data_IF_500814039752
#
_entry.id   IF_500814039752
#
_cell.length_a   1.000
_cell.length_b   1.000
_cell.length_c   1.000
_cell.angle_alpha   90.00
_cell.angle_beta   90.00
_cell.angle_gamma   90.00
#
_symmetry.space_group_name_H-M   'P 1'
#
loop_
_entity.id
_entity.type
_entity.pdbx_description
1 polymer ?
#
# COMPACT_ATOMS: atom_id res chain seq x y z
N UNK A 1 16.25 5.57 20.19
CA UNK A 1 14.96 5.67 19.58
C UNK A 1 14.30 6.93 19.72
N UNK A 2 14.53 7.66 18.20
CA UNK A 2 13.94 9.41 18.35
C UNK A 2 12.77 9.33 18.32
N UNK A 3 12.53 10.69 18.85
CA UNK A 3 10.98 10.77 19.42
C UNK A 3 10.95 11.66 18.02
N UNK A 4 9.74 11.67 17.12
CA UNK A 4 9.12 12.34 15.72
C UNK A 4 8.38 13.64 16.61
N UNK A 5 8.21 14.96 16.90
CA UNK A 5 7.02 15.44 16.14
C UNK A 5 7.32 16.24 14.42
N UNK A 6 7.01 15.61 13.87
CA UNK A 6 7.21 15.43 12.40
C UNK A 6 7.45 14.29 11.43
N UNK A 7 7.10 14.71 10.01
CA UNK A 7 7.03 13.59 9.07
C UNK A 7 8.38 12.62 9.13
N UNK A 8 8.69 12.14 9.09
CA UNK A 8 9.87 10.78 9.04
C UNK A 8 9.70 9.79 8.06
N UNK A 9 10.76 9.22 7.00
CA UNK A 9 10.74 8.37 6.03
C UNK A 9 10.38 6.93 6.56
N UNK A 10 8.71 6.71 6.61
CA UNK A 10 8.69 4.93 6.51
C UNK A 10 8.13 4.41 4.62
N UNK A 11 8.71 3.51 4.14
CA UNK A 11 8.21 3.39 2.98
C UNK A 11 6.61 2.97 3.20
N UNK A 12 5.94 3.24 2.90
CA UNK A 12 4.32 2.60 3.11
C UNK A 12 4.09 3.72 1.13
N UNK A 13 3.67 2.83 -0.05
CA UNK A 13 3.06 2.87 -0.79
C UNK A 13 1.41 3.11 -0.51
N UNK A 14 1.29 4.10 -0.04
CA UNK A 14 -0.26 4.58 0.02
C UNK A 14 -0.04 6.22 -0.35
N UNK A 15 -0.41 6.49 -2.16
CA UNK A 15 -0.12 7.76 -3.14
C UNK A 15 -1.56 9.05 -2.48
N UNK A 16 -0.84 9.56 -1.66
CA UNK A 16 -0.88 11.02 -1.95
C UNK A 16 -2.54 11.24 -2.04
N UNK A 17 -3.27 12.06 -1.40
CA UNK A 17 -4.49 13.30 -0.77
C UNK A 17 -3.33 14.25 -0.42
N UNK A 18 -3.54 15.57 -0.84
CA UNK A 18 -2.67 16.32 -0.69
C UNK A 18 -3.80 17.45 0.84
N UNK A 19 -3.36 18.14 1.82
CA UNK A 19 -3.47 19.12 2.61
C UNK A 19 -3.12 20.31 2.26
N UNK A 20 -3.80 21.91 1.60
CA UNK A 20 -3.38 22.62 1.46
C UNK A 20 -2.62 23.55 2.90
N UNK A 21 -1.44 23.77 3.03
CA UNK A 21 -1.20 25.38 3.70
C UNK A 21 0.55 25.36 3.62
N UNK A 22 1.05 25.89 3.64
CA UNK A 22 3.01 26.45 3.36
C UNK A 22 3.32 26.21 4.50
N UNK A 23 4.06 25.70 4.82
CA UNK A 23 5.23 25.58 6.03
C UNK A 23 6.72 25.94 5.76
N UNK A 24 7.53 26.68 6.56
CA UNK A 24 8.39 27.71 6.61
C UNK A 24 9.38 26.09 6.02
N UNK A 25 10.20 26.48 5.23
CA UNK A 25 12.04 26.33 4.29
C UNK A 25 12.84 25.36 5.31
N UNK A 26 12.59 24.49 5.86
CA UNK A 26 13.56 23.88 6.84
C UNK A 26 12.75 22.55 6.55
N UNK A 27 12.19 21.48 5.58
CA UNK A 27 11.73 20.55 5.65
C UNK A 27 11.16 20.27 4.24
N UNK A 28 12.30 19.44 3.72
CA UNK A 28 12.17 19.30 2.41
C UNK A 28 12.01 17.14 2.29
N UNK A 29 10.20 17.60 1.75
CA UNK A 29 9.60 16.58 1.86
C UNK A 29 10.24 14.89 1.32
N UNK A 30 9.52 14.03 2.20
CA UNK A 30 9.60 12.59 1.67
C UNK A 30 8.28 12.65 0.75
N UNK A 31 8.56 11.37 -0.03
CA UNK A 31 7.34 10.57 -0.84
C UNK A 31 6.41 11.94 -1.06
N UNK A 32 6.62 13.05 -2.00
CA UNK A 32 5.92 14.43 -1.54
C UNK A 32 4.52 14.16 -1.50
N UNK A 33 3.61 13.42 -0.66
CA UNK A 33 2.80 14.38 -0.03
C UNK A 33 1.65 13.74 0.71
N UNK A 34 1.84 12.61 1.62
CA UNK A 34 0.27 11.95 2.65
C UNK A 34 2.20 12.52 4.07
N UNK A 35 0.41 12.33 5.06
CA UNK A 35 0.92 12.54 6.59
C UNK A 35 1.18 11.53 7.30
N UNK A 36 1.91 11.48 7.82
CA UNK A 36 1.84 10.17 8.65
C UNK A 36 1.11 9.57 9.96
N UNK A 37 0.15 10.45 10.08
CA UNK A 37 -0.95 9.76 10.64
C UNK A 37 -2.35 8.92 9.73
N UNK A 38 -1.81 9.79 8.60
CA UNK A 38 -2.81 9.21 7.54
C UNK A 38 -2.04 7.93 6.98
N UNK A 39 -1.38 7.78 6.96
CA UNK A 39 -1.26 6.19 5.95
C UNK A 39 -0.80 5.19 7.43
N UNK A 40 -0.71 5.52 8.85
CA UNK A 40 -1.02 4.62 9.85
C UNK A 40 -2.32 4.46 10.35
N UNK A 41 -3.51 5.46 10.19
CA UNK A 41 -4.83 5.21 10.00
C UNK A 41 -5.00 4.35 8.90
N UNK A 42 -4.48 3.65 8.47
CA UNK A 42 -4.78 2.83 6.82
C UNK A 42 -4.18 1.33 7.24
N UNK A 43 -2.59 1.44 7.41
CA UNK A 43 -1.80 0.88 7.50
C UNK A 43 0.00 0.71 7.09
N UNK A 44 -0.06 1.10 5.40
CA UNK A 44 0.85 1.67 4.94
C UNK A 44 2.02 0.18 4.73
N UNK A 45 1.22 -0.04 3.04
CA UNK A 45 2.24 -1.08 2.79
C UNK A 45 2.87 -0.71 1.65
N UNK A 46 4.01 -1.34 1.34
CA UNK A 46 4.98 -1.20 0.41
C UNK A 46 6.06 -2.00 -0.15
N UNK A 47 6.48 -1.84 -0.64
CA UNK A 47 7.93 -3.80 -1.53
C UNK A 47 8.77 -3.60 -0.67
N UNK A 48 9.08 -3.16 0.86
CA UNK A 48 9.74 -3.42 1.74
C UNK A 48 8.40 -4.05 2.65
N UNK A 49 7.35 -4.39 2.39
CA UNK A 49 6.49 -5.53 3.42
C UNK A 49 6.66 -6.47 4.05
N UNK A 50 7.32 -6.91 2.65
CA UNK A 50 7.88 -8.50 2.90
C UNK A 50 9.01 -8.77 4.23
N UNK A 51 9.98 -7.90 4.23
CA UNK A 51 10.67 -7.79 5.41
C UNK A 51 10.24 -7.55 6.59
N UNK A 52 9.35 -6.36 6.91
CA UNK A 52 9.26 -5.57 7.77
C UNK A 52 7.94 -5.25 8.58
N UNK A 53 7.05 -6.18 7.61
CA UNK A 53 5.85 -5.80 7.84
C UNK A 53 5.19 -4.61 7.39
N UNK A 54 4.03 -4.42 7.74
CA UNK A 54 3.44 -2.27 7.32
C UNK A 54 4.28 -1.55 7.81
N UNK A 55 3.60 -0.57 8.08
CA UNK A 55 3.83 0.52 8.37
C UNK A 55 3.90 0.63 9.99
N UNK A 56 2.19 0.24 9.76
CA UNK A 56 1.89 0.14 11.49
C UNK A 56 2.42 -0.93 12.80
N UNK A 57 3.43 -2.10 11.94
CA UNK A 57 3.73 -2.80 12.66
C UNK A 57 5.03 -2.55 13.49
N UNK A 58 5.36 -1.21 12.88
CA UNK A 58 6.83 -0.37 13.19
C UNK A 58 6.70 0.64 13.82
N UNK A 59 5.55 0.37 14.37
CA UNK A 59 5.04 1.88 15.41
C UNK A 59 5.46 1.47 17.12
N UNK A 60 5.90 1.83 17.71
CA UNK A 60 6.43 1.62 18.92
C UNK A 60 5.56 2.47 19.84
N UNK A 61 4.84 3.60 19.97
CA UNK A 61 4.29 4.75 20.29
C UNK A 61 3.45 5.37 19.91
N UNK A 62 2.31 6.06 20.22
CA UNK A 62 1.67 7.13 19.81
C UNK A 62 0.86 8.12 21.13
N UNK A 63 0.96 9.38 20.64
CA UNK A 63 0.45 10.06 21.55
C UNK A 63 -1.20 10.54 20.76
N UNK A 64 -2.25 10.71 20.75
CA UNK A 64 -3.79 10.38 20.06
C UNK A 64 -4.70 11.41 21.01
N UNK A 65 -5.16 12.28 20.27
CA UNK A 65 -6.49 12.77 20.46
C UNK A 65 -7.53 12.39 20.43
N UNK A 66 -8.25 11.73 21.66
CA UNK A 66 -9.78 11.34 21.45
C UNK A 66 -10.57 12.46 20.76
N UNK A 67 -11.72 11.43 20.60
CA UNK A 67 -13.31 11.96 20.07
C UNK A 67 -13.77 13.00 21.40
N UNK A 68 -13.43 12.96 22.67
CA UNK A 68 -13.97 13.60 23.61
C UNK A 68 -12.94 15.00 23.89
N UNK A 69 -11.70 14.72 22.91
CA UNK A 69 -10.57 16.08 22.96
C UNK A 69 -9.13 15.78 23.92
N UNK A 70 -9.62 14.48 24.40
CA UNK A 70 -8.29 14.39 25.67
C UNK A 70 -6.87 13.46 25.03
N UNK A 71 -5.72 14.08 25.39
CA UNK A 71 -4.78 13.71 24.76
C UNK A 71 -4.33 12.48 25.34
N UNK A 72 -3.94 11.26 25.31
CA UNK A 72 -3.29 9.72 25.09
C UNK A 72 -1.76 9.52 25.03
N UNK A 73 -1.75 8.67 25.51
CA UNK A 73 -0.45 8.41 24.93
C UNK A 73 -0.95 6.31 25.18
N UNK A 74 -0.28 6.07 23.92
CA UNK A 74 -0.60 4.49 24.01
C UNK A 74 0.90 3.87 23.02
N UNK A 75 0.88 2.67 23.29
CA UNK A 75 1.34 1.85 23.09
C UNK A 75 1.29 0.31 22.69
N UNK A 76 2.08 -0.83 23.12
CA UNK A 76 1.63 -2.64 23.30
C UNK A 76 2.04 -3.01 24.27
N UNK A 77 2.32 -1.56 25.43
CA UNK A 77 2.73 -1.88 27.15
C UNK A 77 1.35 -0.82 27.99
N UNK A 78 0.82 0.14 27.01
CA UNK A 78 0.20 1.62 27.91
C UNK A 78 -0.53 1.52 26.90
N UNK A 79 -2.34 1.49 27.24
CA UNK A 79 -3.68 2.04 26.77
C UNK A 79 -3.62 0.97 25.54
N UNK A 80 -3.03 -0.49 25.63
CA UNK A 80 -3.28 -1.18 24.04
C UNK A 80 -4.47 -1.05 23.16
N UNK A 81 -5.23 -1.20 24.08
CA UNK A 81 -6.88 -1.38 23.37
C UNK A 81 -6.65 0.13 22.24
N UNK A 82 -6.24 1.06 23.10
CA UNK A 82 -6.68 2.57 21.99
C UNK A 82 -5.14 2.23 20.90
N UNK A 83 -4.30 1.81 21.28
CA UNK A 83 -3.15 1.82 20.37
C UNK A 83 -3.42 0.45 18.87
N UNK A 84 -3.90 -0.14 19.69
CA UNK A 84 -4.80 -1.47 18.73
C UNK A 84 -5.79 -0.38 17.71
N UNK A 85 -6.71 0.11 18.31
CA UNK A 85 -7.58 0.87 17.61
C UNK A 85 -7.38 2.07 16.54
N UNK A 86 -6.39 2.85 16.91
CA UNK A 86 -5.70 4.14 16.26
C UNK A 86 -5.34 3.39 14.97
N UNK A 87 -4.28 2.18 15.23
CA UNK A 87 -3.81 1.33 14.06
C UNK A 87 -4.26 1.08 12.92
N UNK A 88 -4.55 0.92 11.67
CA UNK A 88 -5.36 0.80 10.64
C UNK A 88 -6.96 1.00 11.46
N UNK A 89 -7.33 2.16 11.91
CA UNK A 89 -8.43 1.73 12.46
C UNK A 89 -9.51 2.81 11.99
N UNK A 90 -8.80 3.61 10.34
CA UNK A 90 -9.29 4.69 9.75
C UNK A 90 -9.63 5.63 9.87
N UNK A 91 -9.13 6.29 11.45
CA UNK A 91 -8.89 7.27 12.20
C UNK A 91 -10.39 7.80 13.15
N UNK A 92 -10.91 6.15 14.05
CA UNK A 92 -12.18 6.50 14.06
C UNK A 92 -11.74 6.47 15.98
N UNK A 93 -11.20 5.90 16.15
CA UNK A 93 -10.83 6.39 17.51
C UNK A 93 -10.00 7.37 18.51
N UNK A 94 -9.47 8.17 17.35
CA UNK A 94 -8.12 9.18 17.41
C UNK A 94 -7.75 9.57 16.39
N UNK A 95 -7.15 10.67 16.77
CA UNK A 95 -6.40 11.81 16.04
C UNK A 95 -5.44 11.35 16.39
N UNK A 96 -3.98 10.94 15.58
CA UNK A 96 -2.47 10.87 16.05
C UNK A 96 -1.83 12.06 15.72
N UNK A 97 -1.21 12.59 17.08
CA UNK A 97 -0.08 13.79 16.66
C UNK A 97 0.97 13.71 17.42
N UNK A 98 1.66 12.80 17.46
CA UNK A 98 2.84 12.25 17.75
C UNK A 98 2.99 10.49 17.52
N UNK A 99 3.93 10.07 16.69
CA UNK A 99 4.47 8.79 16.50
C UNK A 99 5.66 8.22 16.97
N UNK A 100 6.18 7.61 17.46
CA UNK A 100 7.30 6.84 17.64
C UNK A 100 7.43 5.85 16.41
N UNK A 101 8.25 5.66 15.86
CA UNK A 101 8.52 4.52 14.76
C UNK A 101 9.98 3.83 14.53
N UNK A 102 9.93 3.08 14.25
CA UNK A 102 11.25 1.85 14.24
C UNK A 102 11.97 2.46 12.88
N UNK A 103 13.21 3.00 13.08
CA UNK A 103 14.17 3.15 12.17
C UNK A 103 15.13 1.87 12.01
N UNK A 104 15.74 2.06 10.85
CA UNK A 104 16.83 1.51 10.38
C UNK A 104 18.14 2.01 9.63
N UNK A 105 19.53 2.11 9.70
CA UNK A 105 20.10 2.84 9.24
C UNK A 105 20.10 3.08 7.47
N UNK A 106 20.16 3.72 7.27
CA UNK A 106 19.58 4.27 6.02
C UNK A 106 21.07 3.90 5.25
N UNK A 107 20.87 2.87 3.92
CA UNK A 107 22.11 2.79 2.89
C UNK A 107 21.87 4.06 1.97
N UNK A 108 23.25 3.95 0.99
CA UNK A 108 23.53 5.22 0.20
C UNK A 108 22.91 5.04 -1.13
N UNK A 109 22.71 4.20 -1.71
CA UNK A 109 22.36 3.60 -3.31
C UNK A 109 20.98 2.40 -2.94
N UNK A 110 20.87 2.42 -4.37
CA UNK A 110 19.81 0.88 -4.64
C UNK A 110 19.90 0.52 -6.23
N UNK A 111 20.54 -0.63 -5.97
CA UNK A 111 20.79 -1.21 -7.40
C UNK A 111 19.03 -1.94 -7.72
N UNK A 112 18.38 -1.36 -8.83
CA UNK A 112 17.17 -1.42 -9.07
C UNK A 112 16.89 -2.53 -10.53
N UNK A 113 16.41 -3.13 -10.46
CA UNK A 113 15.68 -4.27 -11.43
C UNK A 113 14.38 -4.14 -11.82
N UNK A 114 13.78 -3.95 -13.34
CA UNK A 114 13.16 -3.88 -13.83
C UNK A 114 12.79 -5.38 -14.85
N UNK A 115 12.53 -6.59 -14.53
CA UNK A 115 12.44 -8.15 -14.83
C UNK A 115 11.13 -8.38 -15.67
N UNK A 116 10.82 -8.72 -16.88
CA UNK A 116 9.46 -8.36 -17.54
C UNK A 116 9.81 -10.23 -18.17
N UNK A 117 8.47 -10.38 -17.71
CA UNK A 117 7.96 -11.65 -18.05
C UNK A 117 6.24 -11.92 -18.64
N UNK A 118 5.94 -12.93 -19.28
CA UNK A 118 5.09 -13.30 -20.81
C UNK A 118 3.75 -13.23 -20.03
N UNK A 119 3.79 -14.32 -18.47
CA UNK A 119 2.26 -14.93 -17.87
C UNK A 119 2.57 -14.98 -16.19
N UNK A 120 1.51 -14.63 -16.04
CA UNK A 120 1.56 -14.15 -14.90
C UNK A 120 2.12 -15.58 -13.69
N UNK A 121 1.87 -16.62 -13.91
CA UNK A 121 1.97 -17.56 -13.19
C UNK A 121 3.24 -18.00 -12.71
N UNK A 122 4.65 -17.81 -13.83
CA UNK A 122 5.88 -16.95 -14.36
C UNK A 122 6.73 -16.42 -12.90
N UNK A 123 5.43 -14.91 -13.41
CA UNK A 123 5.69 -13.76 -12.50
C UNK A 123 5.45 -14.00 -10.56
N UNK A 124 4.32 -15.10 -10.33
CA UNK A 124 3.75 -15.12 -9.12
C UNK A 124 4.76 -15.83 -8.24
N UNK A 125 5.23 -16.94 -9.09
CA UNK A 125 6.21 -17.97 -8.55
C UNK A 125 7.07 -17.26 -8.26
N UNK A 126 7.94 -16.09 -8.99
CA UNK A 126 8.90 -15.67 -9.03
C UNK A 126 9.09 -14.52 -7.61
N UNK A 127 8.39 -13.98 -7.90
CA UNK A 127 7.59 -13.31 -6.29
C UNK A 127 8.00 -13.95 -5.13
N UNK A 128 6.90 -14.89 -5.41
CA UNK A 128 6.28 -15.65 -3.98
C UNK A 128 8.10 -16.27 -3.47
N UNK A 129 9.03 -16.49 -4.91
CA UNK A 129 10.52 -17.16 -4.59
C UNK A 129 10.97 -15.68 -3.38
N UNK A 130 11.02 -14.57 -4.20
CA UNK A 130 12.23 -13.43 -3.11
C UNK A 130 11.23 -12.95 -2.11
N UNK A 131 9.98 -13.41 -1.51
CA UNK A 131 9.56 -12.87 0.01
C UNK A 131 9.61 -13.89 0.28
N UNK A 132 10.17 -15.29 0.40
CA UNK A 132 10.46 -16.16 1.27
C UNK A 132 11.44 -16.70 1.57
N UNK A 133 12.82 -16.10 0.66
CA UNK A 133 14.64 -16.16 1.02
C UNK A 133 14.48 -15.37 1.77
N UNK A 134 14.63 -15.87 2.78
CA UNK A 134 14.59 -15.45 3.85
C UNK A 134 16.54 -15.58 4.34
N UNK A 135 16.66 -16.67 3.59
CA UNK A 135 18.36 -16.72 3.59
C UNK A 135 19.78 -16.09 3.19
N UNK A 136 19.13 -15.78 1.79
CA UNK A 136 19.77 -14.67 0.96
C UNK A 136 19.21 -13.38 0.87
N UNK A 137 18.19 -12.75 1.33
CA UNK A 137 17.49 -11.34 1.58
C UNK A 137 18.25 -10.83 0.33
N UNK A 138 18.13 -11.15 -0.64
CA UNK A 138 18.96 -10.68 -1.85
C UNK A 138 18.08 -9.03 -2.23
N UNK A 139 16.71 -8.73 -2.08
CA UNK A 139 15.67 -7.56 -2.44
C UNK A 139 15.82 -6.84 -1.23
N UNK A 140 15.73 -5.72 -0.68
CA UNK A 140 14.98 -4.77 -0.12
C UNK A 140 13.46 -4.64 -0.13
N UNK A 141 13.14 -4.27 -1.22
CA UNK A 141 12.15 -4.01 -2.11
C UNK A 141 11.83 -5.05 -2.87
N UNK A 142 10.46 -5.48 -3.24
CA UNK A 142 10.08 -6.21 -3.98
C UNK A 142 8.53 -5.62 -4.15
N UNK A 143 8.35 -5.70 -5.57
CA UNK A 143 6.61 -4.91 -6.03
C UNK A 143 6.73 -5.63 -7.75
N UNK A 144 5.44 -5.75 -8.11
CA UNK A 144 5.09 -6.05 -9.58
C UNK A 144 4.14 -5.18 -9.77
N UNK A 145 3.76 -4.92 -11.69
CA UNK A 145 3.08 -4.03 -12.25
C UNK A 145 2.65 -5.29 -13.14
N UNK A 146 1.37 -5.12 -13.68
CA UNK A 146 0.88 -5.19 -14.82
C UNK A 146 1.00 -3.88 -15.93
N UNK A 147 1.92 -4.66 -17.17
CA UNK A 147 1.93 -3.09 -17.93
C UNK A 147 1.92 -3.33 -19.53
N UNK A 148 1.34 -2.36 -20.08
CA UNK A 148 0.79 -2.23 -21.32
C UNK A 148 2.20 -3.04 -22.22
N UNK A 149 1.52 -3.99 -23.08
CA UNK A 149 2.54 -4.84 -23.84
C UNK A 149 2.22 -3.89 -25.20
N UNK A 150 3.46 -3.93 -25.85
CA UNK A 150 3.37 -2.64 -27.27
C UNK A 150 2.58 -3.05 -28.01
N UNK A 151 2.55 -4.57 -28.69
CA UNK A 151 1.72 -4.89 -29.60
C UNK A 151 0.44 -4.96 -29.38
N UNK A 152 -0.36 -4.36 -27.74
CA UNK A 152 -1.36 -4.63 -27.84
C UNK A 152 -1.77 -5.84 -26.33
N UNK A 153 -2.71 -5.69 -25.39
CA UNK A 153 -2.72 -6.36 -24.09
C UNK A 153 -1.58 -6.00 -22.98
N UNK A 154 -1.55 -6.86 -22.23
CA UNK A 154 -0.57 -7.03 -21.71
C UNK A 154 0.51 -7.62 -21.13
N UNK A 155 1.64 -7.63 -20.50
CA UNK A 155 2.71 -8.09 -19.98
C UNK A 155 2.61 -7.79 -18.34
N UNK A 156 3.92 -8.54 -17.77
CA UNK A 156 4.16 -8.51 -16.39
C UNK A 156 5.66 -8.03 -16.23
N UNK A 157 5.63 -6.98 -14.88
CA UNK A 157 7.07 -6.57 -14.50
C UNK A 157 7.20 -6.91 -13.02
N UNK A 158 8.32 -7.42 -12.70
CA UNK A 158 8.71 -7.54 -11.61
C UNK A 158 9.80 -6.34 -11.19
N UNK A 159 9.67 -5.44 -10.27
CA UNK A 159 10.25 -4.30 -9.82
C UNK A 159 11.21 -4.86 -8.23
N UNK A 160 12.07 -5.05 -8.35
CA UNK A 160 13.10 -5.49 -7.27
C UNK A 160 13.94 -4.52 -7.02
N UNK A 161 14.71 -3.74 -5.84
CA UNK A 161 15.62 -3.34 -5.37
C UNK A 161 16.76 -3.51 -4.45
N UNK A 162 17.80 -3.48 -4.58
CA UNK A 162 18.89 -3.94 -3.25
C UNK A 162 19.50 -2.80 -3.09
N UNK A 163 19.80 -2.08 -1.62
CA UNK A 163 20.36 -1.04 -0.98
C UNK A 163 21.76 -1.56 -0.79
N UNK A 164 22.54 -0.90 -0.64
CA UNK A 164 24.05 -0.69 -0.48
C UNK A 164 24.72 0.55 -0.06
N UNK A 165 25.77 0.53 0.78
CA UNK A 165 26.80 1.52 1.14
C UNK A 165 27.89 1.54 0.30
N UNK A 166 28.46 -0.17 0.36
CA UNK A 166 30.13 0.33 0.15
C UNK A 166 30.25 -0.35 -1.19
N UNK A 167 29.59 -1.90 -1.52
CA UNK A 167 30.02 -2.77 -2.71
C UNK A 167 28.51 -2.84 -3.18
N UNK A 168 28.60 -2.69 -4.59
CA UNK A 168 27.28 -2.93 -5.75
C UNK A 168 26.92 -4.37 -5.50
N UNK A 169 25.77 -4.93 -5.11
CA UNK A 169 25.35 -5.96 -5.78
C UNK A 169 25.84 -6.62 -7.13
N UNK A 170 25.93 -8.27 -7.24
CA UNK A 170 26.74 -8.86 -7.95
C UNK A 170 25.11 -9.52 -9.12
N UNK A 171 24.87 -8.78 -9.86
CA UNK A 171 23.16 -8.87 -11.12
C UNK A 171 24.02 -10.62 -10.81
N UNK A 172 24.54 -11.42 -11.23
CA UNK A 172 23.91 -12.74 -11.16
C UNK A 172 24.34 -13.61 -10.08
N UNK A 173 24.12 -13.37 -9.11
CA UNK A 173 23.40 -13.78 -7.76
C UNK A 173 22.69 -13.55 -7.76
N UNK A 174 22.32 -12.04 -7.79
CA UNK A 174 21.06 -11.16 -7.22
C UNK A 174 19.78 -11.89 -8.48
N UNK A 175 19.69 -12.33 -9.87
CA UNK A 175 19.06 -12.46 -10.60
C UNK A 175 19.06 -14.12 -10.83
N UNK A 176 19.73 -14.89 -9.89
CA UNK A 176 20.01 -16.01 -9.59
C UNK A 176 18.61 -16.91 -9.42
N UNK A 177 18.05 -17.67 -10.30
CA UNK A 177 16.86 -18.76 -10.28
C UNK A 177 15.62 -17.87 -10.35
N UNK A 178 15.52 -16.70 -10.86
CA UNK A 178 14.96 -16.10 -11.87
C UNK A 178 14.29 -16.45 -12.91
N UNK A 179 13.16 -16.47 -13.42
CA UNK A 179 13.01 -16.52 -15.25
C UNK A 179 12.50 -15.76 -15.77
N UNK A 180 12.53 -14.13 -16.12
CA UNK A 180 12.20 -13.40 -16.83
C UNK A 180 12.73 -13.33 -17.70
N UNK A 181 11.87 -12.61 -18.99
CA UNK A 181 12.99 -13.05 -20.30
C UNK A 181 13.73 -12.37 -20.50
N UNK A 182 15.30 -12.97 -20.78
CA UNK A 182 16.76 -12.62 -20.48
C UNK A 182 16.40 -11.41 -22.20
N UNK A 183 17.33 -10.94 -21.41
CA UNK A 183 17.96 -9.67 -22.48
C UNK A 183 16.78 -8.57 -22.41
N UNK A 184 15.89 -8.66 -21.73
CA UNK A 184 14.76 -7.53 -21.13
C UNK A 184 14.71 -6.29 -20.33
N UNK A 185 15.74 -7.09 -19.17
CA UNK A 185 16.03 -6.08 -17.92
C UNK A 185 16.67 -4.87 -18.27
N UNK A 186 16.12 -4.27 -17.31
CA UNK A 186 16.57 -3.17 -17.18
C UNK A 186 16.87 -2.70 -15.82
N UNK A 187 18.42 -2.74 -15.51
CA UNK A 187 19.25 -2.64 -14.23
C UNK A 187 19.67 -1.05 -14.47
N UNK A 188 19.49 -0.67 -13.29
CA UNK A 188 19.96 0.89 -12.76
C UNK A 188 20.59 1.11 -11.32
N UNK A 189 21.52 2.13 -11.35
CA UNK A 189 21.92 2.66 -9.69
C UNK A 189 20.99 3.64 -9.78
N UNK A 190 20.48 3.87 -8.82
CA UNK A 190 20.38 5.29 -8.07
C UNK A 190 20.48 5.48 -6.70
N UNK A 191 20.44 6.90 -6.11
CA UNK A 191 20.69 6.88 -4.60
C UNK A 191 19.47 6.48 -3.95
N UNK A 192 19.52 5.75 -3.10
CA UNK A 192 18.95 5.81 -1.65
C UNK A 192 18.00 6.85 -1.91
N UNK A 193 17.58 7.77 -1.42
CA UNK A 193 16.69 9.01 -1.73
C UNK A 193 16.15 8.94 -3.01
N UNK A 194 16.84 9.09 -4.11
CA UNK A 194 16.28 9.22 -5.59
C UNK A 194 14.99 7.33 -6.05
N UNK A 195 15.60 6.85 -5.00
CA UNK A 195 14.68 5.54 -5.67
C UNK A 195 13.47 5.84 -4.31
N UNK A 196 13.78 6.20 -3.30
CA UNK A 196 12.12 6.66 -2.49
C UNK A 196 11.65 7.82 -2.91
N UNK A 197 11.98 8.62 -3.66
CA UNK A 197 11.41 9.95 -4.39
C UNK A 197 11.18 9.69 -5.79
N UNK A 198 11.11 8.63 -6.48
CA UNK A 198 10.55 8.08 -7.90
C UNK A 198 9.62 8.60 -8.33
N UNK A 199 8.68 8.50 -7.44
CA UNK A 199 7.75 9.05 -8.09
C UNK A 199 7.25 10.62 -8.16
N UNK A 200 8.30 11.27 -7.46
CA UNK A 200 7.67 13.27 -7.61
C UNK A 200 7.89 13.47 -9.45
N UNK A 201 8.77 13.42 -10.28
CA UNK A 201 8.86 13.55 -11.39
C UNK A 201 7.83 13.06 -12.12
N UNK A 202 7.20 11.68 -11.86
CA UNK A 202 5.68 11.37 -12.76
C UNK A 202 4.50 12.35 -11.67
N UNK A 203 4.35 12.42 -10.69
CA UNK A 203 3.52 13.47 -10.18
C UNK A 203 3.71 14.63 -10.67
N UNK A 204 4.86 15.28 -10.58
CA UNK A 204 4.60 16.49 -11.94
C UNK A 204 4.59 17.00 -12.69
N UNK A 205 4.93 15.66 -13.66
CA UNK A 205 4.17 15.61 -15.29
C UNK A 205 3.24 15.31 -15.07
N UNK A 206 2.30 14.63 -14.31
CA UNK A 206 0.63 14.50 -13.96
C UNK A 206 0.31 16.07 -13.67
N UNK A 207 0.75 16.69 -12.79
CA UNK A 207 -0.04 18.05 -12.51
C UNK A 207 0.39 18.71 -13.58
N UNK A 208 1.81 19.08 -14.09
CA UNK A 208 1.54 20.11 -15.23
C UNK A 208 0.62 19.59 -16.31
N UNK A 209 0.75 18.42 -16.78
CA UNK A 209 -0.85 17.99 -17.92
C UNK A 209 -2.59 18.21 -17.39
N UNK A 210 -2.48 18.42 -15.84
CA UNK A 210 -4.00 18.98 -15.20
C UNK A 210 -4.14 17.35 -14.54
N UNK A 211 -4.42 16.12 -15.30
CA UNK A 211 -4.86 14.99 -15.36
C UNK A 211 -4.18 14.83 -13.55
N UNK A 212 -3.36 14.80 -13.07
CA UNK A 212 -3.37 14.52 -11.80
C UNK A 212 -4.48 15.14 -10.72
N UNK A 213 -5.77 16.43 -11.31
CA UNK A 213 -6.99 16.51 -10.44
C UNK A 213 -8.09 15.76 -10.78
N UNK A 214 -7.89 15.24 -11.79
CA UNK A 214 -8.84 14.12 -12.21
C UNK A 214 -9.69 13.36 -11.30
N UNK A 215 -10.95 12.94 -11.42
CA UNK A 215 -10.83 11.64 -10.35
C UNK A 215 -10.66 10.39 -10.33
N UNK A 216 -9.99 9.83 -9.04
CA UNK A 216 -9.22 8.80 -9.27
C UNK A 216 -9.94 7.46 -8.64
N UNK A 217 -10.73 7.03 -9.17
CA UNK A 217 -11.22 5.75 -8.53
C UNK A 217 -10.44 4.81 -8.00
N UNK A 218 -9.24 4.79 -7.50
CA UNK A 218 -8.74 3.36 -7.58
C UNK A 218 -9.17 2.16 -6.82
N UNK A 219 -8.73 0.54 -7.18
CA UNK A 219 -9.35 -0.48 -6.79
C UNK A 219 -8.04 -0.71 -5.82
N UNK A 220 -8.12 -1.03 -4.57
CA UNK A 220 -7.28 -1.93 -4.09
C UNK A 220 -7.78 -2.88 -3.01
N UNK A 221 -7.13 -4.64 -3.54
CA UNK A 221 -7.43 -5.94 -2.88
C UNK A 221 -6.46 -6.63 -2.83
N UNK A 222 -6.75 -7.21 -1.43
CA UNK A 222 -5.93 -7.67 -1.06
C UNK A 222 -6.73 -9.25 -1.72
N UNK A 223 -5.94 -10.23 -2.24
CA UNK A 223 -6.13 -11.48 -2.77
C UNK A 223 -5.63 -12.78 -2.39
N UNK A 224 -6.23 -13.05 -2.12
CA UNK A 224 -5.82 -14.75 -1.14
C UNK A 224 -4.98 -15.47 -2.43
N UNK A 225 -3.00 -15.75 -1.74
CA UNK A 225 -2.20 -15.96 -2.35
C UNK A 225 -2.79 -17.53 -3.37
N UNK A 226 -3.70 -18.22 -2.79
CA UNK A 226 -4.54 -19.45 -3.83
C UNK A 226 -5.04 -19.09 -4.92
N UNK A 227 -5.58 -18.13 -5.07
CA UNK A 227 -6.91 -17.56 -5.84
C UNK A 227 -5.97 -16.20 -7.04
N UNK A 228 -4.76 -15.95 -6.99
CA UNK A 228 -4.42 -15.05 -7.07
C UNK A 228 -4.31 -15.18 -8.55
N UNK A 229 -3.81 -16.34 -9.32
CA UNK A 229 -3.50 -16.57 -10.90
C UNK A 229 -4.76 -16.60 -11.42
N UNK A 230 -5.89 -17.06 -11.12
CA UNK A 230 -7.10 -17.22 -11.47
C UNK A 230 -8.14 -16.13 -11.43
N UNK A 231 -8.42 -15.36 -10.41
CA UNK A 231 -8.33 -14.12 -10.36
C UNK A 231 -7.98 -12.65 -11.01
N UNK A 232 -6.64 -12.41 -10.97
CA UNK A 232 -5.83 -11.73 -11.22
C UNK A 232 -5.99 -11.79 -13.49
N UNK A 233 -5.83 -13.32 -13.46
CA UNK A 233 -5.55 -13.28 -14.90
C UNK A 233 -7.46 -13.53 -15.63
N UNK A 234 -7.94 -13.55 -14.86
CA UNK A 234 -9.66 -13.47 -15.58
C UNK A 234 -9.59 -11.56 -15.69
N UNK A 235 -9.25 -10.88 -14.51
CA UNK A 235 -9.26 -9.62 -14.96
C UNK A 235 -8.76 -9.30 -15.75
N UNK A 236 -7.24 -9.42 -15.87
CA UNK A 236 -6.26 -8.77 -16.96
C UNK A 236 -6.74 -9.29 -18.62
N UNK A 237 -7.40 -10.42 -18.37
CA UNK A 237 -7.85 -10.86 -19.89
C UNK A 237 -8.75 -10.10 -20.55
N UNK A 238 -10.10 -9.13 -19.60
CA UNK A 238 -10.86 -8.37 -20.25
C UNK A 238 -10.73 -6.78 -19.59
N UNK A 239 -9.41 -6.81 -19.35
CA UNK A 239 -8.62 -5.36 -19.00
C UNK A 239 -8.51 -4.49 -19.67
N UNK A 240 -8.81 -3.45 -20.05
CA UNK A 240 -8.30 -2.62 -21.37
C UNK A 240 -7.35 -1.15 -20.63
N UNK A 241 -6.73 -0.32 -21.80
CA UNK A 241 -6.23 0.74 -21.38
C UNK A 241 -7.31 1.51 -20.82
N UNK A 242 -8.10 1.50 -21.60
CA UNK A 242 -9.17 2.83 -21.09
C UNK A 242 -10.01 2.23 -19.63
N UNK A 243 -10.05 1.02 -19.21
CA UNK A 243 -10.97 0.72 -17.95
C UNK A 243 -9.70 1.37 -16.96
N UNK A 244 -8.59 1.37 -17.47
CA UNK A 244 -7.25 2.25 -16.06
C UNK A 244 -7.22 3.39 -16.36
N UNK A 245 -7.91 3.93 -17.23
CA UNK A 245 -6.95 5.43 -17.63
C UNK A 245 -5.80 5.42 -17.50
N UNK A 246 -5.21 4.37 -18.04
CA UNK A 246 -3.54 4.82 -18.30
C UNK A 246 -3.11 4.66 -17.01
N UNK A 247 -3.63 4.25 -15.98
CA UNK A 247 -3.11 4.22 -14.45
C UNK A 247 -2.38 2.84 -14.08
N UNK A 248 -1.32 2.64 -13.51
CA UNK A 248 -0.61 1.37 -13.29
C UNK A 248 -1.61 0.57 -12.72
N UNK A 249 -0.98 -0.83 -12.86
CA UNK A 249 -1.70 -1.99 -11.92
C UNK A 249 -0.76 -2.59 -10.99
N UNK A 250 -0.84 -2.39 -10.12
CA UNK A 250 0.02 -3.20 -9.10
C UNK A 250 -0.01 -4.66 -9.29
N UNK A 251 0.76 -5.59 -8.50
CA UNK A 251 0.51 -7.06 -8.02
C UNK A 251 1.71 -7.33 -7.67
N UNK A 252 1.87 -7.57 -6.15
CA UNK A 252 3.08 -8.04 -5.52
C UNK A 252 2.47 -8.86 -4.26
N UNK A 253 3.15 -10.43 -4.32
CA UNK A 253 3.11 -10.61 -2.98
C UNK A 253 3.49 -9.63 -1.33
N UNK A 254 3.02 -10.37 -0.37
CA UNK A 254 3.19 -9.87 1.11
C UNK A 254 3.09 -11.53 1.96
N UNK A 255 3.78 -11.32 2.88
CA UNK A 255 4.20 -12.26 3.95
C UNK A 255 3.40 -11.82 5.23
N UNK A 256 2.31 -12.82 5.57
CA UNK A 256 0.81 -12.23 6.47
C UNK A 256 1.60 -12.59 7.50
N UNK A 257 2.58 -13.42 8.08
CA UNK A 257 3.06 -13.39 9.46
C UNK A 257 4.01 -12.52 9.86
N UNK A 258 4.02 -11.07 9.27
CA UNK A 258 4.70 -9.87 9.67
C UNK A 258 3.49 -9.16 10.29
N UNK A 259 2.27 -9.53 10.02
CA UNK A 259 1.37 -8.26 10.48
C UNK A 259 0.61 -8.35 12.08
N UNK A 260 0.97 -7.88 12.60
CA UNK A 260 0.63 -7.69 14.18
C UNK A 260 -0.73 -7.44 14.68
N UNK A 261 -1.56 -6.22 13.82
CA UNK A 261 -2.37 -5.44 14.26
C UNK A 261 -3.66 -6.02 14.15
N UNK A 262 -4.85 -6.04 14.47
CA UNK A 262 -6.08 -6.49 14.50
C UNK A 262 -7.15 -5.96 13.54
N UNK A 263 -7.06 -4.53 12.96
CA UNK A 263 -7.52 -3.84 12.20
C UNK A 263 -7.01 -3.96 10.72
N UNK A 264 -5.75 -4.33 10.95
CA UNK A 264 -5.20 -4.06 9.45
C UNK A 264 -5.52 -5.74 8.61
N UNK A 265 -6.84 -5.54 8.27
CA UNK A 265 -7.80 -6.53 7.61
C UNK A 265 -6.79 -7.48 6.11
N UNK A 266 -6.42 -8.37 6.20
CA UNK A 266 -5.64 -9.63 5.09
C UNK A 266 -6.95 -11.01 5.27
N UNK A 267 -6.74 -11.37 3.86
CA UNK A 267 -6.96 -13.28 3.82
C UNK A 267 -5.81 -13.69 4.95
N UNK A 268 -6.43 -15.15 5.63
CA UNK A 268 -5.56 -15.86 6.67
C UNK A 268 -4.56 -16.57 5.81
N UNK A 269 -4.55 -16.24 4.69
CA UNK A 269 -3.19 -17.11 3.91
C UNK A 269 -1.45 -16.64 4.55
N UNK A 270 -1.14 -17.65 4.36
CA UNK A 270 0.76 -16.65 4.58
C UNK A 270 1.36 -15.86 3.59
N UNK A 271 0.69 -15.99 2.57
CA UNK A 271 1.66 -15.05 1.47
C UNK A 271 0.00 -14.59 0.90
N UNK A 272 -0.23 -13.45 0.35
CA UNK A 272 -1.43 -13.02 0.15
C UNK A 272 -1.05 -11.66 -0.70
N UNK A 273 -1.83 -11.42 -2.42
CA UNK A 273 -1.36 -10.24 -2.91
C UNK A 273 -1.91 -9.01 -2.84
N UNK A 274 -1.28 -8.04 -2.89
CA UNK A 274 -1.88 -6.73 -3.00
C UNK A 274 -2.03 -6.73 -4.69
N UNK A 275 -3.19 -6.60 -4.84
CA UNK A 275 -3.67 -6.41 -6.38
C UNK A 275 -4.58 -4.98 -6.72
N UNK A 276 -3.72 -4.15 -7.58
CA UNK A 276 -4.67 -2.66 -7.21
C UNK A 276 -4.46 -1.71 -8.87
N UNK A 277 -5.74 -1.35 -9.09
CA UNK A 277 -5.84 -0.35 -10.33
C UNK A 277 -5.89 0.90 -9.98
N UNK A 278 -4.67 1.80 -10.01
CA UNK A 278 -4.87 3.37 -9.56
C UNK A 278 -5.42 4.08 -11.11
N UNK A 279 -6.72 3.77 -11.08
CA UNK A 279 -7.44 4.53 -12.30
C UNK A 279 -7.54 6.03 -11.98
N UNK A 280 -7.45 6.75 -13.41
CA UNK A 280 -7.43 8.09 -13.29
C UNK A 280 -9.03 7.86 -14.39
N UNK A 281 -10.10 8.60 -14.27
CA UNK A 281 -11.49 9.17 -14.97
C UNK A 281 -11.13 10.16 -15.51
N UNK A 282 -10.51 9.33 -16.95
CA UNK A 282 -10.16 10.56 -18.02
C UNK A 282 -10.99 10.00 -19.29
N UNK A 283 -12.03 10.75 -19.70
CA UNK A 283 -12.27 12.21 -19.79
C UNK A 283 -12.87 12.09 -18.00
N UNK A 284 -12.81 13.20 -17.70
CA UNK A 284 -13.05 13.37 -15.58
C UNK A 284 -14.76 13.65 -15.78
N UNK A 285 -15.66 13.04 -16.49
CA UNK A 285 -16.63 12.90 -16.66
C UNK A 285 -17.74 11.67 -15.65
N UNK A 286 -18.87 12.37 -15.05
CA UNK A 286 -19.42 11.45 -13.90
C UNK A 286 -19.57 9.90 -14.69
N UNK A 287 -19.85 9.63 -15.80
CA UNK A 287 -20.51 8.51 -16.60
C UNK A 287 -19.19 7.71 -16.04
N UNK A 288 -18.07 8.41 -16.61
CA UNK A 288 -16.87 7.14 -16.49
C UNK A 288 -16.54 7.54 -14.75
N UNK A 289 -16.59 7.92 -14.07
CA UNK A 289 -16.22 7.61 -12.45
C UNK A 289 -17.47 6.42 -11.88
N UNK A 290 -18.90 6.92 -12.44
CA UNK A 290 -19.59 5.43 -11.63
C UNK A 290 -19.47 4.50 -12.85
N UNK A 291 -19.03 4.37 -13.76
CA UNK A 291 -18.77 2.97 -14.81
C UNK A 291 -17.70 2.19 -13.86
N UNK A 292 -16.18 3.44 -13.48
CA UNK A 292 -15.33 2.39 -12.66
C UNK A 292 -15.75 2.69 -11.04
N UNK A 293 -16.38 2.85 -10.33
CA UNK A 293 -16.96 2.88 -9.35
C UNK A 293 -17.80 1.42 -9.32
N UNK A 294 -18.74 0.87 -10.14
CA UNK A 294 -19.44 -0.09 -10.54
C UNK A 294 -18.42 -1.58 -10.76
N UNK A 295 -17.49 -0.79 -11.01
CA UNK A 295 -16.79 -2.15 -11.82
C UNK A 295 -15.84 -2.17 -10.55
N UNK A 296 -15.16 -1.21 -9.63
CA UNK A 296 -14.61 -1.45 -8.62
C UNK A 296 -15.53 -2.63 -7.40
N UNK A 297 -17.20 -2.26 -6.94
CA UNK A 297 -17.73 -2.82 -6.14
C UNK A 297 -18.08 -4.65 -7.29
N UNK A 298 -17.51 -4.14 -8.10
CA UNK A 298 -18.04 -5.84 -9.04
C UNK A 298 -16.81 -6.76 -8.54
N UNK A 299 -15.75 -5.90 -8.45
CA UNK A 299 -14.50 -6.93 -8.62
C UNK A 299 -13.99 -6.89 -7.12
N UNK A 300 -14.76 -6.08 -5.87
CA UNK A 300 -14.33 -6.42 -5.11
C UNK A 300 -15.41 -7.64 -4.31
N UNK A 301 -16.48 -7.74 -4.79
CA UNK A 301 -17.34 -8.48 -4.74
C UNK A 301 -16.76 -9.94 -4.55
N UNK A 302 -15.89 -10.37 -5.56
CA UNK A 302 -15.71 -11.27 -6.48
C UNK A 302 -14.50 -11.75 -5.69
N UNK A 303 -13.70 -10.78 -5.15
CA UNK A 303 -12.13 -11.09 -4.24
C UNK A 303 -13.01 -11.72 -3.16
N UNK A 304 -13.95 -11.04 -2.60
CA UNK A 304 -14.64 -10.90 -1.13
C UNK A 304 -14.79 -12.08 -1.11
N UNK A 305 -15.70 -12.92 -2.17
CA UNK A 305 -16.05 -14.01 -2.08
C UNK A 305 -14.82 -15.53 -2.29
N UNK A 306 -14.07 -15.29 -2.52
CA UNK A 306 -12.56 -15.77 -2.64
C UNK A 306 -11.78 -15.37 -1.22
N UNK A 307 -12.27 -15.36 -0.22
CA UNK A 307 -12.06 -15.19 0.83
C UNK A 307 -10.70 -13.12 1.15
N UNK A 308 -10.98 -12.66 -0.01
CA UNK A 308 -10.30 -11.71 -0.09
C UNK A 308 -10.89 -10.60 0.46
N UNK A 309 -10.17 -9.65 0.72
CA UNK A 309 -10.26 -8.37 1.26
C UNK A 309 -9.75 -6.83 0.92
N UNK A 310 -10.37 -5.54 0.97
CA UNK A 310 -10.17 -4.41 0.60
C UNK A 310 -9.04 -4.02 1.79
N UNK A 311 -8.11 -2.88 0.66
CA UNK A 311 -7.54 -2.28 1.71
C UNK A 311 -8.13 -0.59 1.43
N UNK A 312 -8.37 -0.68 2.19
CA UNK A 312 -9.29 1.20 2.55
C UNK A 312 -8.31 2.70 2.47
N UNK A 313 -7.66 2.22 0.98
CA UNK A 313 -7.11 3.35 0.03
C UNK A 313 -7.68 3.61 -0.86
N UNK A 314 -9.11 3.21 -1.49
CA UNK A 314 -9.32 2.87 -2.71
C UNK A 314 -10.82 3.36 -2.99
N UNK A 315 -11.58 3.63 -3.79
CA UNK A 315 -12.90 3.91 -4.05
C UNK A 315 -14.23 3.34 -4.12
N UNK A 316 -14.33 2.29 -3.60
CA UNK A 316 -15.18 1.01 -3.43
C UNK A 316 -16.33 1.24 -2.18
N UNK A 317 -17.62 1.77 -3.15
CA UNK A 317 -18.73 1.87 -1.90
C UNK A 317 -18.94 0.69 -0.86
N UNK A 318 -18.70 1.54 -0.18
CA UNK A 318 -18.97 0.37 1.25
C UNK A 318 -20.33 1.08 2.21
N UNK A 319 -20.91 -0.22 2.38
CA UNK A 319 -21.92 0.18 3.28
C UNK A 319 -22.12 -0.08 5.09
N UNK A 320 -22.50 0.48 5.83
CA UNK A 320 -22.13 -0.06 7.03
C UNK A 320 -21.83 -1.87 7.27
N UNK A 321 -22.75 -2.52 6.96
CA UNK A 321 -22.89 -4.17 6.95
C UNK A 321 -21.43 -4.44 6.05
N UNK A 322 -20.84 -3.94 4.97
CA UNK A 322 -19.77 -4.56 4.61
C UNK A 322 -19.00 -4.10 5.50
N UNK A 323 -18.65 -3.22 6.58
CA UNK A 323 -17.40 -2.91 7.12
C UNK A 323 -17.54 -3.66 8.45
N UNK A 324 -18.58 -3.85 8.80
CA UNK A 324 -19.05 -5.38 9.75
C UNK A 324 -18.51 -6.30 9.59
N UNK A 325 -18.37 -6.69 8.25
CA UNK A 325 -18.47 -7.61 7.33
C UNK A 325 -16.27 -7.83 7.30
N UNK A 326 -15.99 -6.70 6.93
CA UNK A 326 -14.77 -6.45 7.00
C UNK A 326 -14.21 -6.47 8.01
N UNK A 327 -14.40 -6.34 9.11
CA UNK A 327 -13.92 -5.87 10.18
C UNK A 327 -14.60 -7.36 11.35
N UNK A 328 -14.96 -8.46 11.04
CA UNK A 328 -15.15 -9.45 11.69
C UNK A 328 -13.75 -10.69 11.51
N UNK A 329 -13.28 -11.07 12.44
CA UNK A 329 -14.05 -11.32 13.48
C UNK A 329 -13.52 -10.14 14.69
N UNK A 330 -12.86 -9.17 14.44
CA UNK A 330 -12.86 -8.32 15.70
C UNK A 330 -13.33 -7.04 15.85
N UNK A 331 -14.81 -6.84 15.12
CA UNK A 331 -15.90 -5.50 14.59
C UNK A 331 -16.35 -5.52 16.40
N UNK A 332 -16.71 -6.25 17.13
CA UNK A 332 -16.77 -6.05 18.62
C UNK A 332 -15.64 -5.30 19.25
N UNK A 333 -14.73 -5.49 19.29
CA UNK A 333 -13.26 -5.10 19.75
C UNK A 333 -13.21 -3.35 19.66
N UNK A 334 -13.72 -3.29 18.15
CA UNK A 334 -13.38 -1.99 17.21
C UNK A 334 -14.66 -1.27 17.69
N UNK A 335 -15.98 -1.93 18.06
CA UNK A 335 -17.18 -0.96 18.60
C UNK A 335 -16.96 -0.58 19.51
N UNK A 336 -16.30 -1.48 20.61
CA UNK A 336 -16.05 -1.13 22.25
C UNK A 336 -15.35 0.29 22.23
N UNK A 337 -14.06 0.10 21.51
CA UNK A 337 -13.23 1.13 20.95
C UNK A 337 -13.61 2.04 20.98
N UNK A 338 -14.70 2.09 19.98
CA UNK A 338 -15.28 3.62 19.48
C UNK A 338 -15.95 4.29 20.26
N UNK A 339 -17.21 3.15 21.32
CA UNK A 339 -17.71 3.69 22.30
C UNK A 339 -16.84 4.49 23.58
N UNK A 340 -15.88 3.78 23.95
CA UNK A 340 -14.82 4.22 24.68
C UNK A 340 -14.04 5.87 24.15
N UNK A 341 -13.59 5.51 22.89
CA UNK A 341 -12.81 7.03 22.93
C UNK A 341 -13.46 7.87 22.09
N UNK A 342 -14.30 7.70 20.97
CA UNK A 342 -15.41 8.75 20.35
C UNK A 342 -17.13 7.88 20.50
N UNK A 343 -17.08 8.38 21.73
CA UNK A 343 -19.18 8.00 22.10
C UNK A 343 -19.95 8.78 21.26
N UNK A 344 -19.60 10.23 20.94
CA UNK A 344 -20.56 11.15 19.99
C UNK A 344 -19.80 11.05 18.18
N UNK A 345 -19.14 10.19 17.98
CA UNK A 345 -18.77 9.65 16.75
C UNK A 345 -18.75 11.06 15.71
N UNK A 346 -17.33 12.10 16.22
CA UNK A 346 -17.28 12.87 15.56
C UNK A 346 -16.18 12.87 15.03
N UNK A 347 -15.21 11.61 14.99
CA UNK A 347 -14.21 11.63 14.19
C UNK A 347 -14.55 10.42 12.78
N UNK A 348 -14.04 11.50 11.80
CA UNK A 348 -14.05 10.63 10.60
C UNK A 348 -15.44 10.27 9.86
N UNK A 349 -16.58 10.58 10.02
CA UNK A 349 -17.92 10.34 9.85
C UNK A 349 -17.72 10.17 8.23
N UNK A 350 -17.19 10.36 7.44
CA UNK A 350 -16.91 9.92 5.99
C UNK A 350 -16.73 8.42 5.76
N UNK A 351 -15.82 8.16 6.42
CA UNK A 351 -15.82 6.60 6.28
C UNK A 351 -17.04 6.03 5.91
N UNK A 352 -17.80 6.20 6.56
CA UNK A 352 -19.46 5.49 7.25
C UNK A 352 -19.50 4.23 7.81
N UNK A 353 -18.76 4.00 8.31
CA UNK A 353 -18.42 3.13 9.43
C UNK A 353 -19.40 2.90 11.00
N UNK A 354 -19.19 3.98 11.87
CA UNK A 354 -20.25 3.97 12.25
C UNK A 354 -21.47 5.53 12.30
#
# INVERSE_FOLDING_TARGET
MWRLSGCAACEARTLICEVEKPLPHCLKRLAAGVVTGGTLAVGGIGGATHRYGVQVDNVWELQVVTGEGKLETCSKIQNRDLFEAVLAGLGQCGIIVQATIKLIVADTKARVYLLFYNDLATLTRDQRLLINDERLKRFNYVEGQVVPNGNGGWRYMLEVASFYSSTTPNDNIMLAGLNYIRGTEQIEDKSYFDFLNRLADTVAFLKSIGVWSYPHPWLNLFVPGSAVESFVGKVVSTLTLANTGQGPILLYPVNTNRFGLPLFRVPTEEIVFLFAILRTAAPPEDAVVTRMLSDNRRLFEQNRDLGGYRYPVDAIPFSQKDWQQHFRPVWGKLVSAKRRYDPNNVLTPGQGIF
#
